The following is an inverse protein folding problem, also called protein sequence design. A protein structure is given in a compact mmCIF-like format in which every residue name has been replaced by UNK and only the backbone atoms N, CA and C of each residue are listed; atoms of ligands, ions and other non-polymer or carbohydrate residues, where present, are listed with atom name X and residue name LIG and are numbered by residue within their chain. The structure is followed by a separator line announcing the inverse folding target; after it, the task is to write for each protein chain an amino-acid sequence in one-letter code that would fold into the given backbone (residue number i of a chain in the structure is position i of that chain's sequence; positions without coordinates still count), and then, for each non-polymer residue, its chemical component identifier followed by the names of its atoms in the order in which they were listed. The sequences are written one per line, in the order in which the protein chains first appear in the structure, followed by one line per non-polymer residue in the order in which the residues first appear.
data_IF_912916611113
#
_entry.id   IF_912916611113
#
_cell.length_a   1.000
_cell.length_b   1.000
_cell.length_c   1.000
_cell.angle_alpha   90.00
_cell.angle_beta   90.00
_cell.angle_gamma   90.00
#
_symmetry.space_group_name_H-M   'P 1'
#
loop_
_entity.id
_entity.type
_entity.pdbx_description
1 polymer ?
#
# COMPACT_ATOMS: atom_id res chain seq x y z
N UNK A 1 -22.60 1.80 -0.07
CA UNK A 1 -21.99 1.62 -0.93
C UNK A 1 -22.26 0.07 -0.85
N UNK A 2 -22.04 -0.48 -1.38
CA UNK A 2 -21.85 -2.43 -1.28
C UNK A 2 -20.17 -2.92 -1.63
N UNK A 3 -19.10 -2.72 -1.26
CA UNK A 3 -17.93 -3.56 -1.51
C UNK A 3 -18.11 -5.28 -1.63
N UNK A 4 -17.53 -6.27 -2.60
CA UNK A 4 -17.33 -7.27 -2.93
C UNK A 4 -16.45 -7.68 -2.50
N UNK A 5 -16.76 -8.30 -1.12
CA UNK A 5 -15.71 -9.49 -0.09
C UNK A 5 -15.40 -11.33 -0.87
N UNK A 6 -16.45 -11.27 -1.65
CA UNK A 6 -16.57 -12.40 -1.71
C UNK A 6 -16.19 -13.13 -3.02
N UNK A 7 -16.37 -12.66 -4.02
CA UNK A 7 -15.15 -12.65 -5.47
C UNK A 7 -14.15 -12.98 -5.23
N UNK A 8 -13.19 -14.60 -5.48
CA UNK A 8 -12.15 -14.64 -5.74
C UNK A 8 -11.30 -14.08 -7.06
N UNK A 9 -10.35 -13.58 -6.18
CA UNK A 9 -9.36 -12.77 -7.68
C UNK A 9 -8.14 -13.08 -7.55
N UNK A 10 -8.29 -13.95 -9.46
CA UNK A 10 -6.86 -14.39 -9.30
C UNK A 10 -5.71 -13.28 -9.56
N UNK A 11 -4.65 -13.89 -9.04
CA UNK A 11 -3.15 -12.92 -8.71
C UNK A 11 -2.61 -13.47 -9.35
N UNK A 12 -2.07 -14.77 -10.12
CA UNK A 12 -1.23 -15.35 -10.82
C UNK A 12 -0.67 -14.60 -11.60
N UNK A 13 -0.89 -13.73 -12.38
CA UNK A 13 -0.76 -12.61 -13.35
C UNK A 13 -0.16 -11.82 -12.79
N UNK A 14 -0.48 -11.41 -11.72
CA UNK A 14 -0.22 -9.55 -10.88
C UNK A 14 0.74 -9.18 -10.23
N UNK A 15 2.17 -9.69 -10.68
CA UNK A 15 3.40 -9.76 -10.12
C UNK A 15 3.72 -9.71 -8.61
N UNK A 16 2.26 -10.35 -8.15
CA UNK A 16 2.60 -10.85 -6.40
C UNK A 16 3.61 -11.27 -6.36
N UNK A 17 4.04 -10.75 -4.64
CA UNK A 17 5.28 -11.86 -4.27
C UNK A 17 4.32 -12.93 -3.37
N UNK A 18 3.03 -12.22 -2.93
CA UNK A 18 2.47 -13.56 -2.11
C UNK A 18 2.05 -15.08 -2.96
N UNK A 19 1.98 -14.59 -4.12
CA UNK A 19 1.37 -15.90 -5.22
C UNK A 19 2.43 -16.91 -5.85
N UNK A 20 3.80 -15.87 -5.61
CA UNK A 20 4.74 -16.43 -6.59
C UNK A 20 5.38 -18.00 -6.08
N UNK A 21 5.06 -18.46 -6.84
CA UNK A 21 5.28 -20.33 -6.68
C UNK A 21 7.09 -20.30 -6.31
N UNK A 22 8.02 -19.46 -6.92
CA UNK A 22 9.24 -19.68 -6.39
C UNK A 22 9.40 -19.17 -5.23
N UNK A 23 8.96 -18.45 -4.79
CA UNK A 23 8.73 -17.03 -3.78
C UNK A 23 8.41 -18.30 -2.63
N UNK A 24 6.86 -19.26 -2.20
CA UNK A 24 6.75 -20.03 -1.56
C UNK A 24 7.03 -21.04 -1.65
N UNK A 25 8.09 -21.83 -2.73
CA UNK A 25 9.24 -22.48 -2.63
C UNK A 25 9.89 -22.56 -1.74
N UNK A 26 10.72 -21.29 -1.62
CA UNK A 26 11.92 -20.68 -0.88
C UNK A 26 11.59 -20.25 0.81
N UNK A 27 10.15 -20.22 0.67
CA UNK A 27 9.64 -20.19 2.58
C UNK A 27 9.25 -21.42 3.22
N UNK A 28 8.58 -21.94 2.47
CA UNK A 28 7.37 -23.35 2.93
C UNK A 28 8.50 -24.81 1.32
N UNK A 29 9.28 -24.92 1.36
CA UNK A 29 9.52 -25.97 0.65
C UNK A 29 8.66 -26.60 -0.72
N UNK A 30 7.59 -25.49 -0.46
CA UNK A 30 5.97 -26.57 -1.09
C UNK A 30 5.82 -24.92 -2.20
N UNK A 31 6.20 -25.07 -3.74
CA UNK A 31 5.77 -24.47 -4.60
C UNK A 31 4.07 -24.43 -4.92
N UNK A 32 3.03 -25.33 -4.34
CA UNK A 32 2.18 -25.72 -4.60
C UNK A 32 0.88 -25.49 -3.19
N UNK A 33 1.59 -24.70 -2.00
CA UNK A 33 0.85 -24.16 -0.65
C UNK A 33 -0.07 -23.08 -1.22
N UNK A 34 -0.65 -23.54 -0.58
CA UNK A 34 -1.39 -21.96 -0.69
C UNK A 34 -1.27 -20.62 0.40
N UNK A 35 -1.17 -19.43 -0.30
CA UNK A 35 -0.42 -18.34 0.63
C UNK A 35 -1.20 -17.32 1.14
N UNK A 36 -0.96 -17.91 2.61
CA UNK A 36 -1.08 -17.24 3.52
C UNK A 36 -0.38 -16.70 4.61
N UNK A 37 0.57 -15.99 4.13
CA UNK A 37 2.10 -15.43 5.09
C UNK A 37 2.43 -13.99 4.65
N UNK A 38 2.52 -13.66 3.50
CA UNK A 38 2.58 -11.84 3.46
C UNK A 38 1.30 -10.91 3.65
N UNK A 39 1.30 -10.25 4.30
CA UNK A 39 0.21 -9.19 4.64
C UNK A 39 -0.08 -7.81 3.93
N UNK A 40 -0.78 -8.51 2.58
CA UNK A 40 -1.18 -7.80 1.49
C UNK A 40 -2.69 -8.85 1.62
N UNK A 41 -3.72 -7.70 0.89
CA UNK A 41 -5.09 -8.47 0.69
C UNK A 41 -4.92 -9.29 -0.61
N UNK A 42 -5.75 -10.18 -0.43
CA UNK A 42 -6.58 -10.73 -1.88
C UNK A 42 -7.75 -10.00 -2.34
N UNK A 43 -8.18 -9.03 -2.35
CA UNK A 43 -9.27 -8.00 -2.42
C UNK A 43 -8.62 -6.93 -3.69
N UNK A 44 -9.42 -6.37 -4.39
CA UNK A 44 -9.44 -5.35 -5.17
C UNK A 44 -9.36 -3.85 -4.16
N UNK A 45 -8.34 -2.74 -4.55
CA UNK A 45 -8.76 -1.79 -4.04
C UNK A 45 -10.21 -1.31 -3.90
N UNK A 46 -10.41 0.15 -2.85
CA UNK A 46 -11.66 0.36 -3.28
C UNK A 46 -12.11 0.74 -4.51
N UNK A 47 -13.29 1.33 -5.22
CA UNK A 47 -13.43 1.84 -6.39
C UNK A 47 -12.81 3.09 -6.38
N UNK A 48 -12.95 3.94 -5.64
CA UNK A 48 -12.20 5.16 -5.35
C UNK A 48 -10.89 5.19 -5.29
N UNK A 49 -10.27 4.50 -5.05
CA UNK A 49 -8.56 4.00 -5.47
C UNK A 49 -8.42 4.15 -6.91
N UNK A 50 -8.97 2.60 -7.19
CA UNK A 50 -8.49 2.62 -8.52
C UNK A 50 -9.33 3.40 -9.79
N UNK A 51 -10.12 4.29 -9.55
CA UNK A 51 -10.47 5.46 -10.49
C UNK A 51 -9.51 6.55 -10.01
N UNK A 52 -9.40 6.77 -9.34
CA UNK A 52 -8.34 8.27 -9.11
C UNK A 52 -7.09 7.56 -9.58
N UNK A 53 -6.43 6.41 -9.77
CA UNK A 53 -5.06 5.56 -10.48
C UNK A 53 -5.44 5.34 -11.99
N UNK A 54 -6.44 5.44 -12.27
CA UNK A 54 -7.22 5.19 -13.60
C UNK A 54 -6.79 6.68 -14.09
N UNK A 55 -7.46 7.57 -13.28
CA UNK A 55 -7.63 8.95 -14.07
C UNK A 55 -5.75 9.70 -14.29
N UNK A 56 -5.10 9.41 -13.01
CA UNK A 56 -3.70 9.47 -13.33
C UNK A 56 -2.98 8.86 -14.40
N UNK A 57 -3.12 8.11 -14.65
CA UNK A 57 -2.70 7.09 -15.68
C UNK A 57 -3.00 7.85 -17.14
N UNK A 58 -4.19 8.21 -17.47
CA UNK A 58 -4.95 9.03 -18.40
C UNK A 58 -4.62 10.23 -18.74
N UNK A 59 -3.71 10.52 -18.39
CA UNK A 59 -2.83 11.81 -18.03
C UNK A 59 -1.91 11.74 -18.72
N UNK A 60 -0.91 10.64 -19.39
CA UNK A 60 0.04 10.23 -20.05
C UNK A 60 1.33 11.07 -19.53
N UNK A 61 1.51 12.17 -18.73
CA UNK A 61 2.84 12.81 -17.94
C UNK A 61 3.36 11.95 -17.11
N UNK A 62 4.26 11.56 -16.62
CA UNK A 62 4.81 10.41 -15.87
C UNK A 62 6.07 11.20 -14.93
N UNK A 63 6.29 12.32 -14.68
CA UNK A 63 7.70 13.00 -14.41
C UNK A 63 7.38 13.74 -12.88
N UNK A 64 8.22 14.03 -12.28
CA UNK A 64 8.38 14.31 -11.00
C UNK A 64 7.68 14.88 -9.99
N UNK A 65 6.75 13.53 -9.23
CA UNK A 65 5.36 14.23 -8.71
C UNK A 65 5.85 15.32 -7.61
N UNK A 66 4.68 16.31 -7.71
CA UNK A 66 5.26 16.60 -6.43
C UNK A 66 3.20 17.29 -5.76
N UNK A 67 3.74 17.46 -4.10
CA UNK A 67 1.81 17.90 -3.60
C UNK A 67 2.38 18.34 -2.30
N UNK A 68 1.58 19.51 -2.33
CA UNK A 68 1.85 20.00 -0.57
C UNK A 68 1.04 19.42 0.62
N UNK A 69 0.02 18.51 -0.09
CA UNK A 69 -1.13 18.31 0.73
C UNK A 69 -1.31 16.96 1.53
N UNK A 70 -0.24 16.00 1.25
CA UNK A 70 0.26 14.76 1.94
C UNK A 70 0.08 14.71 3.04
N UNK A 71 0.34 15.50 3.75
CA UNK A 71 0.51 15.84 5.56
C UNK A 71 -1.00 16.26 6.02
N UNK A 72 -1.35 17.05 5.63
CA UNK A 72 -2.69 17.46 5.62
C UNK A 72 -3.72 16.45 5.61
N UNK A 73 -3.56 15.57 4.69
CA UNK A 73 -4.56 14.47 4.63
C UNK A 73 -4.18 13.25 5.65
N UNK A 74 -3.36 13.08 5.95
CA UNK A 74 -2.56 12.37 6.90
C UNK A 74 -3.51 13.09 8.43
N UNK A 75 -3.09 14.12 8.77
CA UNK A 75 -3.15 14.78 9.54
C UNK A 75 -4.71 14.70 10.32
N UNK A 76 -5.50 15.28 9.03
CA UNK A 76 -7.00 15.19 9.10
C UNK A 76 -7.78 13.98 9.41
N UNK A 77 -6.94 12.46 8.65
CA UNK A 77 -7.47 11.11 8.83
C UNK A 77 -7.07 10.64 10.23
N UNK A 78 -5.69 11.30 10.65
CA UNK A 78 -5.67 11.01 12.37
C UNK A 78 -6.22 11.62 13.17
N UNK A 79 -6.71 12.55 13.47
CA UNK A 79 -7.71 13.25 13.61
C UNK A 79 -9.05 12.81 13.86
N UNK A 80 -9.69 12.61 12.61
CA UNK A 80 -10.94 11.62 12.59
C UNK A 80 -11.31 10.33 12.78
N UNK A 81 -9.62 9.75 12.86
CA UNK A 81 -9.91 8.19 13.07
C UNK A 81 -9.21 7.98 14.69
N UNK A 82 -8.43 8.68 14.74
CA UNK A 82 -8.18 8.57 16.58
C UNK A 82 -8.11 9.44 17.20
N UNK A 83 -8.52 10.75 16.82
CA UNK A 83 -8.60 11.92 17.79
C UNK A 83 -7.08 12.30 18.26
N UNK A 84 -6.24 11.97 17.38
CA UNK A 84 -4.79 12.31 17.54
C UNK A 84 -4.84 13.63 16.59
N UNK A 85 -3.99 14.81 17.35
CA UNK A 85 -3.99 16.15 16.87
C UNK A 85 -2.22 16.49 16.35
N UNK A 86 -2.48 16.34 14.85
CA UNK A 86 -0.91 16.71 14.51
C UNK A 86 -1.24 17.71 13.44
N UNK A 87 0.46 18.62 13.46
CA UNK A 87 0.30 19.92 12.83
C UNK A 87 1.14 19.11 11.73
N UNK A 88 1.30 19.83 10.88
CA UNK A 88 2.32 19.22 9.44
C UNK A 88 4.02 19.40 9.63
N UNK A 89 4.04 19.93 10.49
CA UNK A 89 5.94 20.00 10.86
C UNK A 89 5.87 18.65 11.54
N UNK A 90 4.80 17.96 12.23
CA UNK A 90 5.00 16.61 13.40
C UNK A 90 4.93 15.29 11.94
N UNK A 91 5.30 15.72 10.68
CA UNK A 91 4.66 14.65 9.74
C UNK A 91 5.58 14.70 8.60
N UNK A 92 6.88 13.47 8.77
CA UNK A 92 7.69 13.37 7.58
C UNK A 92 7.31 12.36 6.60
N UNK A 93 7.08 12.83 5.13
CA UNK A 93 6.88 11.52 4.10
C UNK A 93 8.09 11.17 3.92
N UNK A 94 8.02 9.73 3.68
CA UNK A 94 9.26 8.64 3.37
C UNK A 94 8.42 6.93 3.01
N UNK A 95 8.99 6.62 1.92
CA UNK A 95 9.44 5.23 1.54
C UNK A 95 9.20 4.26 1.96
N UNK A 96 8.33 3.94 3.24
CA UNK A 96 7.71 2.45 3.86
C UNK A 96 8.49 3.27 4.90
N UNK A 97 7.46 2.01 6.42
CA UNK A 97 7.97 2.11 7.36
C UNK A 97 9.13 1.56 7.63
N UNK A 98 10.06 0.61 7.41
CA UNK A 98 10.89 -0.15 7.53
C UNK A 98 12.30 0.82 7.52
N UNK A 99 12.19 1.43 6.12
CA UNK A 99 13.16 2.45 5.76
C UNK A 99 13.11 3.86 6.59
N UNK A 100 12.34 4.24 7.09
CA UNK A 100 12.09 4.99 8.16
C UNK A 100 12.35 4.63 9.26
N UNK A 101 12.71 3.69 9.85
CA UNK A 101 13.08 3.15 11.21
C UNK A 101 14.47 2.66 11.35
N UNK A 102 14.91 2.50 9.80
CA UNK A 102 16.61 1.74 9.38
C UNK A 102 17.00 3.63 9.31
N UNK A 103 16.57 4.39 8.88
CA UNK A 103 16.75 5.85 8.56
C UNK A 103 17.15 6.22 9.95
N UNK A 104 15.92 6.19 11.12
CA UNK A 104 16.03 6.33 12.35
C UNK A 104 17.65 6.27 12.94
N UNK A 105 17.68 5.00 13.07
CA UNK A 105 18.63 4.29 13.82
C UNK A 105 19.87 4.71 13.31
N UNK A 106 19.78 5.12 12.12
CA UNK A 106 21.33 5.43 11.56
C UNK A 106 21.39 6.74 11.56
N UNK A 107 20.76 7.66 12.26
CA UNK A 107 20.67 8.73 12.95
C UNK A 107 21.13 9.03 14.57
N UNK A 108 20.84 7.78 15.39
CA UNK A 108 21.26 7.82 16.75
C UNK A 108 22.50 7.48 16.97
#
# INVERSE_FOLDING_TARGET
MQYDFDTVVDRSTSLSVKWNKAVIKSVCGNSEAEPFWVADMDFPVAPEVAQAAQALAEHAIFGYPHTDKQRQVFCNWAEQRHQLKLTEREVVVSQGVLNSLAVLVEQL
#
